data_IF_130300221055
#
_entry.id   IF_130300221055
#
_cell.length_a   1.000
_cell.length_b   1.000
_cell.length_c   1.000
_cell.angle_alpha   90.00
_cell.angle_beta   90.00
_cell.angle_gamma   90.00
#
_symmetry.space_group_name_H-M   'P 1'
#
loop_
_entity.id
_entity.type
_entity.pdbx_description
1 polymer ?
#
# COMPACT_ATOMS: atom_id res chain seq x y z
N UNK A 1 -14.77 -36.68 -27.30
CA UNK A 1 -14.71 -35.03 -27.06
C UNK A 1 -13.33 -34.63 -27.53
N UNK A 2 -13.30 -34.09 -29.18
CA UNK A 2 -12.67 -33.91 -30.03
C UNK A 2 -11.84 -32.18 -29.39
N UNK A 3 -11.11 -32.01 -29.12
CA UNK A 3 -10.70 -30.34 -28.34
C UNK A 3 -9.74 -29.94 -29.13
N UNK A 4 -9.95 -30.10 -30.19
CA UNK A 4 -9.02 -29.68 -31.75
C UNK A 4 -9.77 -28.34 -32.07
N UNK A 5 -11.17 -28.11 -32.28
CA UNK A 5 -12.11 -27.18 -33.26
C UNK A 5 -12.42 -26.39 -32.08
N UNK A 6 -11.83 -26.95 -30.63
CA UNK A 6 -12.54 -25.83 -29.88
C UNK A 6 -11.24 -24.57 -29.15
N UNK A 7 -9.89 -25.22 -29.47
CA UNK A 7 -8.88 -24.27 -29.61
C UNK A 7 -8.41 -23.22 -30.28
N UNK A 8 -9.09 -23.65 -31.94
CA UNK A 8 -9.06 -22.83 -32.72
C UNK A 8 -10.09 -21.52 -32.83
N UNK A 9 -11.12 -21.66 -32.06
CA UNK A 9 -12.36 -20.87 -32.02
C UNK A 9 -11.47 -19.60 -30.78
N UNK A 10 -11.11 -20.01 -29.81
CA UNK A 10 -10.64 -18.94 -28.72
C UNK A 10 -9.40 -18.61 -29.11
N UNK A 11 -8.75 -18.83 -30.67
CA UNK A 11 -7.36 -18.22 -30.77
C UNK A 11 -7.63 -17.10 -32.00
N UNK A 12 -8.84 -17.06 -32.51
CA UNK A 12 -8.93 -16.18 -33.85
C UNK A 12 -9.27 -15.11 -33.34
N UNK A 13 -9.81 -14.37 -32.10
CA UNK A 13 -9.30 -12.84 -32.12
C UNK A 13 -8.23 -12.42 -31.41
N UNK A 14 -6.97 -13.20 -31.47
CA UNK A 14 -5.90 -12.96 -31.03
C UNK A 14 -4.99 -13.44 -31.94
N UNK A 15 -4.89 -13.04 -32.97
CA UNK A 15 -3.76 -13.37 -34.43
C UNK A 15 -3.00 -13.25 -34.63
N UNK A 16 -2.03 -12.96 -33.01
CA UNK A 16 -0.70 -12.92 -32.85
C UNK A 16 0.11 -14.17 -32.09
N UNK A 17 -0.86 -15.17 -31.87
CA UNK A 17 -0.65 -16.05 -30.67
C UNK A 17 -0.16 -17.53 -31.28
N UNK A 18 0.05 -17.97 -32.22
CA UNK A 18 0.50 -19.56 -33.00
C UNK A 18 1.61 -19.95 -31.76
N UNK A 19 2.84 -19.28 -31.42
CA UNK A 19 3.55 -19.23 -30.57
C UNK A 19 2.97 -19.36 -29.31
N UNK A 20 2.18 -18.42 -28.71
CA UNK A 20 1.72 -18.29 -27.04
C UNK A 20 0.72 -19.19 -27.13
N UNK A 21 0.00 -20.00 -27.88
CA UNK A 21 -1.07 -20.66 -27.84
C UNK A 21 -0.31 -22.59 -27.92
N UNK A 22 0.69 -22.60 -28.45
CA UNK A 22 1.73 -23.52 -27.71
C UNK A 22 3.01 -23.98 -27.19
N UNK A 23 3.07 -22.26 -26.75
CA UNK A 23 3.59 -22.68 -24.95
C UNK A 23 2.19 -22.70 -24.04
N UNK A 24 1.30 -22.16 -24.15
CA UNK A 24 0.22 -22.49 -23.11
C UNK A 24 -0.10 -23.75 -23.38
N UNK A 25 -0.19 -24.44 -24.44
CA UNK A 25 -0.85 -25.78 -24.16
C UNK A 25 0.30 -26.71 -23.23
N UNK A 26 1.67 -26.34 -23.54
CA UNK A 26 2.93 -27.17 -23.36
C UNK A 26 2.64 -27.27 -21.86
N UNK A 27 2.79 -25.45 -21.10
CA UNK A 27 2.59 -25.25 -19.63
C UNK A 27 1.29 -26.07 -19.21
N UNK A 28 -0.09 -26.12 -19.64
CA UNK A 28 -1.18 -26.73 -19.08
C UNK A 28 0.02 -28.08 -19.05
N UNK A 29 0.18 -28.74 -20.11
CA UNK A 29 0.68 -30.05 -19.94
C UNK A 29 1.16 -30.29 -19.19
N UNK A 30 2.60 -29.69 -18.53
CA UNK A 30 3.72 -29.44 -17.40
C UNK A 30 3.10 -29.30 -16.07
N UNK A 31 2.06 -28.70 -16.00
CA UNK A 31 1.10 -28.60 -14.87
C UNK A 31 0.34 -29.58 -13.86
N UNK A 32 -0.35 -30.57 -15.60
CA UNK A 32 -0.79 -31.56 -15.12
C UNK A 32 0.03 -32.76 -15.00
N UNK A 33 1.01 -33.07 -15.36
CA UNK A 33 1.81 -33.47 -15.12
C UNK A 33 2.99 -33.66 -13.42
N UNK A 34 3.20 -32.01 -13.47
CA UNK A 34 3.72 -31.78 -11.92
C UNK A 34 3.45 -30.40 -11.68
N UNK A 35 1.95 -29.98 -10.65
CA UNK A 35 1.54 -29.11 -10.11
C UNK A 35 2.47 -28.01 -9.15
N UNK A 36 3.58 -28.58 -8.90
CA UNK A 36 4.62 -27.70 -8.17
C UNK A 36 5.60 -27.08 -9.37
N UNK A 37 6.08 -27.51 -10.56
CA UNK A 37 6.58 -27.10 -11.65
C UNK A 37 5.82 -26.25 -12.34
N UNK A 38 5.42 -24.99 -12.06
CA UNK A 38 5.04 -23.99 -12.28
C UNK A 38 6.32 -23.15 -13.47
N UNK A 39 5.93 -22.71 -14.89
CA UNK A 39 6.92 -22.05 -14.98
C UNK A 39 7.22 -20.91 -14.27
N UNK A 40 8.31 -20.04 -13.64
CA UNK A 40 8.54 -19.17 -12.84
C UNK A 40 8.39 -17.91 -13.90
N UNK A 41 7.18 -17.17 -13.60
CA UNK A 41 7.15 -16.05 -14.07
C UNK A 41 8.30 -14.88 -14.04
N UNK A 42 9.02 -15.25 -15.40
CA UNK A 42 10.76 -14.19 -14.84
C UNK A 42 9.76 -12.70 -15.08
N UNK A 43 8.82 -12.10 -15.88
CA UNK A 43 8.20 -10.69 -15.24
C UNK A 43 8.39 -10.26 -14.59
N UNK A 44 8.04 -11.03 -13.07
CA UNK A 44 8.53 -10.75 -11.87
C UNK A 44 9.72 -10.15 -11.58
N UNK A 45 10.46 -10.58 -11.94
CA UNK A 45 11.88 -10.08 -11.91
C UNK A 45 12.56 -9.00 -12.95
N UNK A 46 11.15 -8.13 -13.49
CA UNK A 46 11.99 -7.44 -14.88
C UNK A 46 11.97 -5.94 -14.59
N UNK A 47 10.88 -5.50 -13.50
CA UNK A 47 10.89 -4.00 -12.76
C UNK A 47 11.37 -3.97 -11.35
N UNK A 48 12.41 -4.01 -10.70
CA UNK A 48 12.15 -3.83 -9.24
C UNK A 48 12.40 -2.49 -8.99
N UNK A 49 10.98 -1.79 -8.90
CA UNK A 49 10.84 -0.25 -8.17
C UNK A 49 12.27 0.28 -7.68
N UNK A 50 12.12 1.08 -7.95
CA UNK A 50 13.63 2.28 -7.02
C UNK A 50 12.88 2.41 -5.87
N UNK A 51 11.75 1.86 -5.48
CA UNK A 51 11.61 2.25 -4.27
C UNK A 51 12.27 0.99 -3.03
N UNK A 52 11.83 -0.67 -3.64
CA UNK A 52 12.16 -1.31 -3.57
C UNK A 52 13.65 -1.51 -2.87
N UNK A 53 14.67 -1.06 -3.36
CA UNK A 53 16.12 -0.53 -2.98
C UNK A 53 15.90 0.14 -1.47
N UNK A 54 15.05 0.45 -1.33
CA UNK A 54 14.68 0.94 0.32
C UNK A 54 15.16 2.38 0.95
N UNK A 55 16.32 2.30 0.46
CA UNK A 55 16.89 3.86 0.57
C UNK A 55 16.12 5.63 0.29
N UNK A 56 15.81 5.58 -1.42
CA UNK A 56 14.98 6.05 -1.63
C UNK A 56 13.65 7.17 -1.10
N UNK A 57 12.70 5.71 -0.89
CA UNK A 57 11.96 5.09 0.25
C UNK A 57 11.90 6.75 1.33
N UNK A 58 13.04 5.91 2.05
CA UNK A 58 13.34 6.80 3.30
C UNK A 58 13.17 8.25 3.26
N UNK A 59 13.95 8.76 1.95
CA UNK A 59 14.74 9.88 1.91
C UNK A 59 13.17 10.95 1.30
N UNK A 60 12.52 10.22 0.45
CA UNK A 60 11.23 10.86 -0.12
C UNK A 60 10.07 10.73 1.38
N UNK A 61 10.12 9.96 2.05
CA UNK A 61 9.07 9.75 3.46
C UNK A 61 10.16 11.23 3.91
N UNK A 62 11.33 11.17 4.46
CA UNK A 62 11.58 11.84 4.88
C UNK A 62 11.24 13.60 4.51
N UNK A 63 11.65 13.89 2.95
CA UNK A 63 11.22 14.99 2.56
C UNK A 63 9.68 15.42 2.67
N UNK A 64 8.84 14.76 2.48
CA UNK A 64 6.98 14.85 2.83
C UNK A 64 6.91 15.02 3.95
N UNK A 65 7.68 14.76 5.11
CA UNK A 65 7.19 15.24 6.43
C UNK A 65 7.45 16.13 6.14
N UNK A 66 8.60 17.44 5.85
CA UNK A 66 9.17 18.39 5.63
C UNK A 66 7.92 19.59 5.07
N UNK A 67 7.35 18.77 3.87
CA UNK A 67 5.98 19.88 3.35
C UNK A 67 5.25 19.80 4.03
N UNK A 68 4.86 18.61 4.90
CA UNK A 68 3.69 18.66 6.34
C UNK A 68 2.13 18.22 5.55
N UNK A 69 0.97 19.22 5.91
CA UNK A 69 -0.18 18.63 5.69
C UNK A 69 -0.56 18.26 4.13
N UNK A 70 0.01 18.98 3.54
CA UNK A 70 -0.36 19.09 1.91
C UNK A 70 0.58 18.79 1.08
N UNK A 71 0.71 17.12 0.62
CA UNK A 71 1.62 16.55 0.16
C UNK A 71 0.69 16.01 -1.32
N UNK A 72 1.72 16.38 -2.15
CA UNK A 72 1.23 15.61 -3.82
C UNK A 72 2.21 14.99 -4.81
N UNK A 73 1.92 14.22 -5.75
CA UNK A 73 3.24 13.29 -6.06
C UNK A 73 3.79 14.56 -7.30
N UNK A 74 3.41 15.87 -7.64
CA UNK A 74 4.69 16.63 -8.25
C UNK A 74 5.20 16.73 -7.75
N UNK A 75 5.34 16.96 -5.49
CA UNK A 75 6.22 17.20 -4.58
C UNK A 75 7.25 16.05 -4.96
N UNK A 76 7.03 14.76 -5.09
CA UNK A 76 8.26 13.70 -5.36
C UNK A 76 8.84 14.04 -6.66
N UNK A 77 8.25 14.24 -7.66
CA UNK A 77 8.91 14.81 -8.71
C UNK A 77 10.10 15.96 -8.56
N UNK A 78 9.66 16.73 -7.61
CA UNK A 78 10.13 18.01 -7.20
C UNK A 78 11.94 17.62 -6.61
N UNK A 79 11.04 16.73 -6.01
CA UNK A 79 12.41 16.44 -4.62
C UNK A 79 13.67 15.39 -5.93
N UNK A 80 12.92 14.52 -6.65
CA UNK A 80 13.67 13.67 -7.50
C UNK A 80 14.80 14.75 -9.13
N UNK A 81 13.77 15.70 -8.95
CA UNK A 81 14.59 16.45 -9.74
C UNK A 81 16.11 17.58 -9.21
N UNK A 82 16.27 17.84 -8.02
CA UNK A 82 17.16 18.30 -7.80
C UNK A 82 18.43 17.36 -7.85
N UNK A 83 19.43 18.31 -8.25
CA UNK A 83 20.81 18.06 -8.69
C UNK A 83 21.20 17.14 -8.06
N UNK A 84 21.25 17.47 -6.56
CA UNK A 84 21.89 16.05 -5.87
C UNK A 84 21.27 14.73 -5.71
N UNK A 85 19.79 14.56 -5.25
CA UNK A 85 19.15 13.33 -5.65
C UNK A 85 19.27 13.20 -7.24
N UNK A 86 19.11 13.45 -8.20
CA UNK A 86 18.90 12.88 -9.55
C UNK A 86 20.24 12.18 -9.63
N UNK A 87 21.38 12.99 -9.29
CA UNK A 87 22.89 12.61 -9.35
C UNK A 87 23.28 11.28 -8.59
N UNK A 88 22.79 11.51 -7.25
CA UNK A 88 23.34 9.99 -6.12
C UNK A 88 22.15 8.99 -7.00
N UNK A 89 21.18 8.96 -7.56
CA UNK A 89 20.41 7.97 -7.96
C UNK A 89 20.32 7.94 -9.66
N UNK A 90 21.36 8.21 -10.23
CA UNK A 90 21.80 8.25 -12.00
C UNK A 90 20.11 8.62 -12.45
N UNK A 91 19.32 9.26 -12.30
CA UNK A 91 18.23 9.73 -12.44
C UNK A 91 18.31 10.04 -14.15
N UNK A 92 18.78 9.54 -15.27
CA UNK A 92 18.25 10.32 -16.92
C UNK A 92 17.46 10.40 -16.89
N UNK A 93 16.26 10.37 -16.54
CA UNK A 93 14.73 11.11 -17.04
C UNK A 93 13.92 11.40 -15.81
N UNK A 94 13.70 12.13 -15.75
CA UNK A 94 12.45 12.80 -14.56
C UNK A 94 10.97 11.42 -14.91
N UNK A 95 10.81 11.20 -12.98
CA UNK A 95 9.43 10.09 -13.58
C UNK A 95 8.59 10.42 -13.95
N UNK A 96 7.90 9.87 -14.44
CA UNK A 96 6.39 10.52 -14.85
C UNK A 96 5.54 10.48 -13.73
N UNK A 97 4.31 11.53 -13.78
CA UNK A 97 3.13 11.40 -12.63
C UNK A 97 2.94 10.71 -11.91
N UNK A 98 2.55 9.31 -13.00
CA UNK A 98 1.60 8.24 -12.67
C UNK A 98 3.12 7.46 -12.10
N UNK A 99 3.79 7.32 -11.92
CA UNK A 99 4.65 6.45 -11.44
C UNK A 99 4.68 6.82 -9.98
N UNK A 100 4.81 8.28 -9.92
CA UNK A 100 4.91 9.47 -8.50
C UNK A 100 3.81 8.90 -7.60
N UNK A 101 2.80 8.68 -8.20
CA UNK A 101 1.33 8.43 -7.84
C UNK A 101 1.56 7.01 -7.25
N UNK A 102 1.90 5.87 -7.92
CA UNK A 102 1.46 4.99 -7.52
C UNK A 102 3.07 4.40 -6.32
N UNK A 103 3.96 5.37 -6.57
CA UNK A 103 4.90 5.55 -5.34
C UNK A 103 4.16 6.17 -3.85
N UNK A 104 3.33 6.91 -4.34
CA UNK A 104 2.76 7.68 -3.38
C UNK A 104 1.80 6.60 -2.60
N UNK A 105 0.85 5.69 -2.94
CA UNK A 105 -0.02 4.55 -3.18
C UNK A 105 1.09 3.57 -2.31
N UNK A 106 1.90 2.89 -2.87
CA UNK A 106 2.99 1.94 -2.14
C UNK A 106 3.36 2.33 -0.58
N UNK A 107 3.86 3.58 -0.79
CA UNK A 107 3.90 4.19 0.54
C UNK A 107 3.15 4.51 2.16
N UNK A 108 2.14 4.38 1.37
CA UNK A 108 0.79 4.40 2.07
C UNK A 108 0.07 5.85 2.32
N UNK A 109 0.58 6.57 1.28
CA UNK A 109 0.07 8.32 1.57
C UNK A 109 -0.80 8.36 0.15
N UNK A 110 -2.02 8.17 0.88
CA UNK A 110 -3.54 8.45 0.29
C UNK A 110 -4.49 9.30 0.76
N UNK A 111 -4.90 9.95 0.03
CA UNK A 111 -6.07 11.10 0.13
C UNK A 111 -7.28 10.26 0.51
N UNK A 112 -7.59 9.91 1.82
CA UNK A 112 -8.98 9.56 2.42
C UNK A 112 -9.61 10.73 2.83
N UNK A 113 -11.00 10.38 2.73
CA UNK A 113 -12.00 11.44 3.37
C UNK A 113 -12.12 11.21 4.89
N UNK A 114 -11.67 11.82 5.64
CA UNK A 114 -11.37 11.66 7.09
C UNK A 114 -13.06 11.26 7.38
N UNK A 115 -13.13 10.06 8.27
CA UNK A 115 -14.84 9.78 8.03
C UNK A 115 -15.09 10.32 9.10
N UNK A 116 -16.22 11.26 8.41
CA UNK A 116 -17.47 12.46 9.43
C UNK A 116 -17.66 11.72 10.26
N UNK A 117 -17.34 11.09 11.43
CA UNK A 117 -17.64 10.06 12.50
C UNK A 117 -16.53 9.55 13.50
N UNK A 118 -16.59 10.20 14.53
CA UNK A 118 -15.95 10.14 15.89
C UNK A 118 -14.24 10.78 16.00
N UNK A 119 -14.34 11.80 16.08
CA UNK A 119 -13.08 12.30 16.99
C UNK A 119 -11.81 11.80 16.86
N UNK A 120 -11.28 12.56 15.41
CA UNK A 120 -9.97 12.69 14.87
C UNK A 120 -8.54 13.64 16.05
N UNK A 121 -9.02 14.59 16.81
CA UNK A 121 -8.73 15.01 17.72
C UNK A 121 -9.61 14.95 19.06
N UNK A 122 -8.60 14.74 20.03
CA UNK A 122 -8.67 14.88 21.61
C UNK A 122 -9.50 16.34 21.86
N UNK A 123 -10.05 16.81 21.35
CA UNK A 123 -11.25 18.10 21.38
C UNK A 123 -12.24 17.34 22.36
N UNK A 124 -11.49 17.18 23.39
CA UNK A 124 -12.86 17.20 24.81
C UNK A 124 -13.49 18.05 24.71
N UNK A 125 -14.88 17.92 24.30
CA UNK A 125 -16.05 18.60 24.16
C UNK A 125 -16.13 19.28 25.57
N UNK A 126 -16.42 20.65 25.93
CA UNK A 126 -16.60 21.02 26.81
C UNK A 126 -17.66 20.58 27.85
N UNK A 127 -18.31 20.51 27.35
CA UNK A 127 -19.68 19.77 28.00
C UNK A 127 -19.40 18.15 28.36
N UNK A 128 -18.73 17.20 27.57
CA UNK A 128 -18.45 15.97 28.08
C UNK A 128 -17.42 16.47 29.25
N UNK A 129 -16.68 17.25 29.13
CA UNK A 129 -15.25 17.61 30.24
C UNK A 129 -15.76 18.09 31.58
N UNK A 130 -17.33 18.71 31.22
CA UNK A 130 -17.70 19.41 32.15
C UNK A 130 -18.45 18.13 33.32
N UNK A 131 -18.92 17.31 32.17
CA UNK A 131 -19.85 16.07 32.64
C UNK A 131 -18.54 14.48 33.31
N UNK A 132 -17.74 14.76 32.83
CA UNK A 132 -16.95 13.71 33.78
C UNK A 132 -17.03 14.62 34.66
N UNK A 133 -16.08 15.63 35.08
CA UNK A 133 -15.45 16.45 36.38
C UNK A 133 -16.15 16.84 37.19
N UNK A 134 -17.74 16.84 36.65
CA UNK A 134 -19.20 16.93 37.90
C UNK A 134 -19.83 15.78 37.81
N UNK A 135 -20.28 15.17 37.22
CA UNK A 135 -21.34 13.88 37.45
C UNK A 135 -20.22 12.88 36.98
N UNK A 136 -19.19 12.44 36.32
CA UNK A 136 -18.67 10.51 36.51
C UNK A 136 -18.38 10.82 37.72
N UNK A 137 -16.95 11.22 37.86
CA UNK A 137 -15.43 11.31 38.10
C UNK A 137 -16.23 11.07 39.74
N UNK A 138 -17.29 12.24 40.43
CA UNK A 138 -17.87 12.04 41.69
C UNK A 138 -18.80 10.45 41.77
N UNK A 139 -19.67 10.31 41.50
CA UNK A 139 -20.47 9.16 40.71
C UNK A 139 -19.81 7.41 41.23
N UNK A 140 -18.81 7.83 40.08
CA UNK A 140 -17.82 6.49 40.47
C UNK A 140 -16.55 6.65 41.56
N UNK A 141 -16.61 7.96 42.32
CA UNK A 141 -16.19 7.73 43.66
C UNK A 141 -17.10 7.24 44.88
N UNK A 142 -18.28 7.59 44.25
CA UNK A 142 -18.68 7.42 45.66
C UNK A 142 -19.87 5.78 46.20
N UNK A 143 -19.34 5.03 45.23
CA UNK A 143 -19.58 3.39 45.87
C UNK A 143 -18.35 2.75 46.18
N UNK A 144 -18.65 2.37 47.79
CA UNK A 144 -17.34 2.21 48.31
C UNK A 144 -17.78 0.71 48.62
N UNK A 145 -18.34 -0.42 47.82
CA UNK A 145 -19.06 -1.77 48.23
C UNK A 145 -17.89 -2.83 47.31
N UNK A 146 -17.93 -2.18 45.40
CA UNK A 146 -17.60 -3.70 44.97
C UNK A 146 -16.25 -3.11 44.21
N UNK A 147 -15.50 -2.53 44.37
CA UNK A 147 -13.95 -2.56 43.62
C UNK A 147 -13.13 -3.15 43.96
N UNK A 148 -12.78 -4.10 43.13
CA UNK A 148 -12.20 -5.65 43.19
C UNK A 148 -10.53 -5.11 43.57
N UNK A 149 -9.99 -5.02 44.99
CA UNK A 149 -8.93 -4.55 45.27
C UNK A 149 -7.65 -5.63 44.86
N UNK A 150 -6.84 -5.48 43.42
CA UNK A 150 -6.03 -6.07 43.15
C UNK A 150 -4.67 -6.61 44.39
N UNK A 151 -4.31 -7.54 45.11
CA UNK A 151 -3.81 -7.95 45.77
C UNK A 151 -2.36 -7.63 44.88
N UNK A 152 -1.14 -6.98 45.64
CA UNK A 152 0.19 -6.82 45.11
C UNK A 152 1.09 -8.01 45.64
N UNK A 153 1.34 -8.83 44.66
CA UNK A 153 2.20 -10.40 45.30
C UNK A 153 3.65 -9.09 45.86
N UNK A 154 3.92 -9.83 47.13
CA UNK A 154 4.91 -9.62 47.72
C UNK A 154 5.83 -10.64 47.63
#
# INVERSE_FOLDING_TARGET
MNWIPTSLEVAHPFQELSQTSKNLQKWAQLFIVNCTDLPINLYDLWNVSLLNKGEVAKEIHTHLQTIGKYISAADIIKFLETPDIKDNYALKKTIPLSTAQWWMDMMDYHWIKAPSGQYVDGHECKDVVKYRQTTFLPTIGEPKWNIHKWKKWS
#
